data_IF_252822220990
#
_entry.id   IF_252822220990
#
_cell.length_a   1.000
_cell.length_b   1.000
_cell.length_c   1.000
_cell.angle_alpha   90.00
_cell.angle_beta   90.00
_cell.angle_gamma   90.00
#
_symmetry.space_group_name_H-M   'P 1'
#
loop_
_entity.id
_entity.type
_entity.pdbx_description
1 polymer ?
#
# COMPACT_ATOMS: atom_id res chain seq x y z
N UNK A 1 -8.85 10.84 -13.13
CA UNK A 1 -8.79 9.58 -12.39
C UNK A 1 -9.36 9.56 -11.07
N UNK A 2 -10.26 8.66 -11.02
CA UNK A 2 -11.26 8.68 -9.63
C UNK A 2 -10.08 7.07 -8.95
N UNK A 3 -9.75 7.57 -7.58
CA UNK A 3 -9.03 6.41 -6.92
C UNK A 3 -9.41 5.85 -5.34
N UNK A 4 -9.63 5.19 -5.35
CA UNK A 4 -9.72 4.95 -4.09
C UNK A 4 -8.82 4.25 -3.01
N UNK A 5 -8.79 4.42 -1.77
CA UNK A 5 -6.93 4.37 -0.64
C UNK A 5 -7.65 3.39 0.44
N UNK A 6 -7.81 2.24 0.10
CA UNK A 6 -7.98 1.60 1.98
C UNK A 6 -6.66 1.99 2.91
N UNK A 7 -6.99 1.57 3.74
CA UNK A 7 -5.83 2.44 4.84
C UNK A 7 -5.80 4.10 4.78
N UNK A 8 -6.57 4.76 4.13
CA UNK A 8 -6.27 6.19 4.14
C UNK A 8 -6.04 6.68 5.33
N UNK A 9 -6.35 6.29 6.55
CA UNK A 9 -6.60 7.18 7.69
C UNK A 9 -4.82 6.49 8.41
N UNK A 10 -4.59 5.77 7.89
CA UNK A 10 -2.74 5.36 8.38
C UNK A 10 -1.97 6.12 7.89
N UNK A 11 -0.51 6.64 8.67
CA UNK A 11 0.42 7.09 8.61
C UNK A 11 0.71 7.59 6.94
N UNK A 12 1.20 6.01 6.09
CA UNK A 12 1.37 6.89 4.29
C UNK A 12 0.10 6.99 3.69
N UNK A 13 -1.84 6.63 4.50
CA UNK A 13 -2.73 6.85 3.36
C UNK A 13 -2.66 8.42 3.58
N UNK A 14 -2.40 8.98 4.77
CA UNK A 14 -3.17 10.38 4.62
C UNK A 14 -2.08 11.06 3.93
N UNK A 15 -0.49 10.73 3.84
CA UNK A 15 0.12 11.21 2.66
C UNK A 15 -0.29 10.88 1.13
N UNK A 16 -0.98 10.06 0.84
CA UNK A 16 -1.05 9.51 -0.43
C UNK A 16 -2.70 9.93 -0.83
N UNK A 17 -3.43 10.61 0.29
CA UNK A 17 -4.84 11.28 0.27
C UNK A 17 -3.92 12.77 0.04
N UNK A 18 -3.23 13.31 1.10
CA UNK A 18 -2.52 14.72 0.70
C UNK A 18 -1.90 15.13 -0.83
N UNK A 19 -1.13 14.04 -1.21
CA UNK A 19 -0.45 14.09 -2.31
C UNK A 19 -1.50 13.87 -3.64
N UNK A 20 -2.38 12.93 -3.52
CA UNK A 20 -3.64 12.40 -4.69
C UNK A 20 -3.99 13.70 -5.03
N UNK A 21 -4.76 14.55 -3.93
CA UNK A 21 -5.70 15.67 -3.71
C UNK A 21 -4.58 17.42 -4.36
N UNK A 22 -3.19 16.81 -4.36
CA UNK A 22 -2.49 17.84 -5.18
C UNK A 22 -1.85 17.67 -6.39
N UNK A 23 -2.33 16.53 -6.69
CA UNK A 23 -2.25 16.32 -8.23
C UNK A 23 -4.00 16.09 -8.87
N UNK A 24 -4.69 17.10 -8.54
CA UNK A 24 -6.21 16.77 -8.69
C UNK A 24 -6.71 15.89 -9.25
N UNK A 25 -6.35 14.73 -8.18
CA UNK A 25 -7.21 13.43 -8.58
C UNK A 25 -8.52 13.41 -7.67
N UNK A 26 -9.63 12.68 -8.13
CA UNK A 26 -10.28 12.26 -7.30
C UNK A 26 -10.52 11.00 -6.31
N UNK A 27 -10.28 11.40 -4.96
CA UNK A 27 -9.85 10.50 -4.22
C UNK A 27 -11.41 10.09 -3.05
N UNK A 28 -11.78 8.59 -2.92
CA UNK A 28 -12.35 8.78 -1.95
C UNK A 28 -11.06 7.26 -0.65
N UNK A 29 -11.74 8.37 0.49
CA UNK A 29 -10.73 7.39 1.43
C UNK A 29 -11.45 6.57 2.45
N UNK A 30 -11.50 5.53 2.36
CA UNK A 30 -11.87 4.17 2.98
C UNK A 30 -11.42 4.64 4.29
N UNK A 31 -12.00 3.92 5.34
CA UNK A 31 -11.35 3.48 6.74
C UNK A 31 -12.50 3.63 7.83
N UNK A 32 -12.06 2.90 9.14
CA UNK A 32 -13.25 2.67 9.97
C UNK A 32 -13.62 4.50 10.91
N UNK A 33 -12.61 5.05 10.76
CA UNK A 33 -12.38 6.23 11.35
C UNK A 33 -12.01 7.48 9.86
N UNK A 34 -12.85 7.87 9.21
CA UNK A 34 -12.73 8.85 8.44
C UNK A 34 -12.29 9.88 9.08
N UNK A 35 -12.62 10.56 10.44
CA UNK A 35 -12.53 11.64 11.27
C UNK A 35 -11.50 12.54 11.07
N UNK A 36 -10.56 11.33 11.30
CA UNK A 36 -9.38 11.67 11.26
C UNK A 36 -8.22 12.62 9.69
N UNK A 37 -9.24 12.70 8.85
CA UNK A 37 -8.96 13.26 7.46
C UNK A 37 -9.67 14.42 7.57
N UNK A 38 -10.67 14.87 8.62
CA UNK A 38 -11.84 16.15 8.45
C UNK A 38 -10.92 17.07 8.23
N UNK A 39 -9.81 17.56 8.61
CA UNK A 39 -8.86 18.74 8.49
C UNK A 39 -8.66 18.95 7.33
N UNK A 40 -8.97 17.62 6.06
CA UNK A 40 -8.59 17.91 4.75
C UNK A 40 -10.01 18.53 3.54
N UNK A 41 -10.10 19.57 3.95
CA UNK A 41 -11.30 20.02 3.21
C UNK A 41 -10.64 20.14 1.50
N UNK A 42 -11.63 18.94 0.81
CA UNK A 42 -11.13 19.40 -0.74
C UNK A 42 -12.22 18.80 -1.24
N UNK A 43 -12.67 19.78 -2.83
CA UNK A 43 -13.44 18.93 -3.34
C UNK A 43 -13.81 17.79 -3.64
N UNK A 44 -12.33 17.24 -4.57
CA UNK A 44 -12.16 16.05 -4.75
C UNK A 44 -11.84 14.83 -4.01
N UNK A 45 -12.62 15.43 -2.22
CA UNK A 45 -12.22 14.21 -1.67
C UNK A 45 -13.56 13.71 -0.26
N UNK A 46 -13.85 12.52 -1.15
CA UNK A 46 -14.68 11.98 -0.59
C UNK A 46 -14.43 10.65 0.91
N UNK A 47 -15.35 10.38 1.53
CA UNK A 47 -15.28 9.55 2.67
C UNK A 47 -15.90 8.26 2.55
N UNK A 48 -15.37 7.37 2.70
CA UNK A 48 -16.21 6.50 3.07
C UNK A 48 -16.18 5.23 4.17
N UNK A 49 -16.74 5.70 5.03
CA UNK A 49 -16.74 5.13 6.44
C UNK A 49 -17.73 2.92 6.05
N UNK A 50 -16.01 2.35 6.34
CA UNK A 50 -16.76 0.95 6.50
C UNK A 50 -15.12 0.27 7.16
N UNK A 51 -15.30 -1.22 7.29
CA UNK A 51 -14.33 -1.74 7.20
C UNK A 51 -14.16 -2.58 6.22
N UNK A 52 -13.05 -2.58 6.12
CA UNK A 52 -12.26 -3.88 4.67
C UNK A 52 -12.59 -5.16 5.08
N UNK A 53 -12.84 -6.09 6.33
CA UNK A 53 -13.18 -7.11 6.47
C UNK A 53 -14.39 -7.18 6.40
N UNK A 54 -15.61 -6.56 6.14
CA UNK A 54 -16.76 -6.97 5.82
C UNK A 54 -16.89 -6.28 4.15
N UNK A 55 -17.11 -7.58 3.44
CA UNK A 55 -16.97 -8.04 1.51
C UNK A 55 -17.88 -6.64 1.45
N UNK A 56 -19.17 -6.65 1.81
CA UNK A 56 -20.12 -5.66 1.06
C UNK A 56 -19.73 -4.21 1.04
N UNK A 57 -19.69 -3.91 2.33
CA UNK A 57 -19.48 -2.93 2.42
C UNK A 57 -17.47 -2.23 1.49
N UNK A 58 -16.88 -3.19 0.94
CA UNK A 58 -16.06 -3.47 0.00
C UNK A 58 -15.73 -3.05 -0.82
N UNK A 59 -17.32 -3.86 -1.49
CA UNK A 59 -17.79 -3.91 -2.46
C UNK A 59 -18.32 -2.65 -3.08
N UNK A 60 -19.11 -2.07 -2.25
CA UNK A 60 -20.33 -0.92 -2.17
C UNK A 60 -18.74 0.24 -2.36
N UNK A 61 -17.92 0.36 -1.86
CA UNK A 61 -17.11 1.50 -2.04
C UNK A 61 -16.05 1.61 -3.13
N UNK A 62 -15.97 0.28 -4.01
CA UNK A 62 -15.10 0.18 -5.28
C UNK A 62 -15.97 0.73 -6.43
N UNK A 63 -17.24 0.83 -6.53
CA UNK A 63 -17.89 1.18 -7.60
C UNK A 63 -17.62 2.99 -8.06
N UNK A 64 -17.25 2.89 -9.62
CA UNK A 64 -16.96 4.03 -10.25
C UNK A 64 -15.48 4.74 -10.08
N UNK A 65 -14.80 3.62 -9.68
CA UNK A 65 -13.01 4.00 -9.11
C UNK A 65 -12.14 3.37 -10.39
N UNK A 66 -10.96 4.14 -10.98
CA UNK A 66 -10.15 3.72 -11.99
C UNK A 66 -9.07 2.82 -11.16
N UNK A 67 -8.95 3.21 -10.25
CA UNK A 67 -7.45 2.68 -9.47
C UNK A 67 -7.82 2.63 -7.98
N UNK A 68 -7.21 1.04 -7.47
CA UNK A 68 -7.36 0.80 -6.09
C UNK A 68 -6.18 1.34 -5.17
N UNK A 69 -5.81 1.39 -4.60
CA UNK A 69 -4.63 1.62 -3.65
C UNK A 69 -4.94 1.00 -2.60
N UNK A 70 -3.95 -0.10 -2.11
CA UNK A 70 -4.05 -0.79 -0.42
C UNK A 70 -3.00 -0.27 -0.11
N UNK A 71 -3.58 0.46 1.25
CA UNK A 71 -1.95 1.06 2.65
C UNK A 71 -2.53 0.24 4.04
N UNK A 72 -2.88 -0.79 3.86
CA UNK A 72 -3.53 -1.36 5.34
C UNK A 72 -2.61 -1.73 6.23
N UNK A 73 -2.78 -1.41 7.31
CA UNK A 73 -1.95 -1.63 8.68
C UNK A 73 -2.55 -2.07 9.91
N UNK A 74 -2.07 -2.90 10.76
CA UNK A 74 -2.71 -2.94 12.21
C UNK A 74 -1.50 -3.36 13.11
N UNK A 75 -0.63 -2.40 12.93
CA UNK A 75 0.32 -2.37 13.71
C UNK A 75 1.29 -3.77 14.13
N UNK A 76 1.46 -4.09 15.10
CA UNK A 76 2.19 -5.44 15.32
C UNK A 76 1.54 -6.75 14.77
N UNK A 77 0.32 -6.62 15.01
CA UNK A 77 -0.54 -7.71 14.96
C UNK A 77 -0.67 -7.95 14.11
N UNK A 78 -1.06 -9.45 13.54
CA UNK A 78 -1.56 -10.01 11.79
C UNK A 78 -3.13 -9.21 11.53
N UNK A 79 -3.28 -9.99 10.78
CA UNK A 79 -5.03 -10.67 10.61
C UNK A 79 -6.19 -9.28 9.89
N UNK A 80 -5.96 -8.46 9.60
CA UNK A 80 -6.37 -7.69 8.82
C UNK A 80 -5.61 -7.00 7.36
N UNK A 81 -4.20 -7.03 7.12
CA UNK A 81 -3.83 -7.11 5.84
C UNK A 81 -4.20 -8.05 4.91
N UNK A 82 -3.93 -8.88 4.88
CA UNK A 82 -4.03 -9.91 4.12
C UNK A 82 -6.00 -10.90 4.01
N UNK A 83 -7.25 -11.02 4.65
CA UNK A 83 -8.15 -11.16 4.44
C UNK A 83 -8.65 -9.27 3.67
N UNK A 84 -8.41 -8.14 4.54
CA UNK A 84 -8.91 -7.31 3.59
C UNK A 84 -8.46 -6.86 2.37
N UNK A 85 -7.45 -7.34 2.28
CA UNK A 85 -6.30 -7.79 0.65
C UNK A 85 -7.48 -8.70 -0.19
N UNK A 86 -7.74 -9.95 0.51
CA UNK A 86 -8.62 -10.84 -0.59
C UNK A 86 -10.07 -10.04 -0.56
N UNK A 87 -11.00 -9.32 -0.01
CA UNK A 87 -11.64 -8.77 -0.15
C UNK A 87 -11.97 -7.85 -0.91
N UNK A 88 -10.63 -6.79 -1.32
CA UNK A 88 -10.58 -6.08 -2.20
C UNK A 88 -10.14 -6.51 -3.63
N UNK A 89 -9.94 -7.70 -3.70
CA UNK A 89 -9.23 -8.35 -5.10
C UNK A 89 -10.87 -8.91 -5.28
N UNK A 90 -11.26 -9.51 -4.60
CA UNK A 90 -12.68 -10.45 -5.05
C UNK A 90 -13.65 -8.93 -5.16
N UNK A 91 -14.05 -8.14 -4.64
CA UNK A 91 -14.73 -6.54 -5.21
C UNK A 91 -14.03 -6.02 -6.37
N UNK A 92 -13.24 -5.72 -6.85
CA UNK A 92 -12.60 -5.16 -8.14
C UNK A 92 -12.65 -6.30 -8.97
N UNK A 93 -12.64 -7.52 -8.60
CA UNK A 93 -12.48 -8.71 -9.48
C UNK A 93 -14.20 -8.56 -10.31
N UNK A 94 -15.28 -9.05 -9.32
CA UNK A 94 -16.26 -8.57 -9.67
C UNK A 94 -17.08 -6.98 -10.69
N UNK A 95 -16.64 -6.11 -10.63
CA UNK A 95 -16.66 -5.18 -10.93
C UNK A 95 -15.75 -4.53 -11.99
N UNK A 96 -15.39 -5.65 -12.48
CA UNK A 96 -14.36 -5.33 -13.56
C UNK A 96 -13.24 -4.68 -13.37
N UNK A 97 -12.61 -4.11 -12.09
CA UNK A 97 -11.46 -2.92 -11.77
C UNK A 97 -10.01 -3.83 -11.79
N UNK A 98 -9.48 -3.14 -12.95
CA UNK A 98 -7.48 -4.04 -13.08
C UNK A 98 -6.43 -3.69 -12.01
N UNK A 99 -7.07 -2.03 -11.69
CA UNK A 99 -5.57 -1.77 -11.82
C UNK A 99 -5.38 -1.39 -10.00
N UNK A 100 -4.47 -2.05 -9.68
CA UNK A 100 -4.59 -2.70 -8.25
C UNK A 100 -2.85 -2.26 -7.73
N UNK A 101 -2.56 -1.05 -6.21
CA UNK A 101 -1.21 -1.14 -6.27
C UNK A 101 -1.66 -1.36 -4.36
N UNK A 102 -0.67 -2.12 -3.82
CA UNK A 102 -0.62 -3.11 -2.67
C UNK A 102 0.85 -2.43 -2.23
N UNK A 103 0.33 -1.42 -1.09
CA UNK A 103 1.56 -1.56 -0.53
C UNK A 103 1.98 -2.87 0.78
N UNK A 104 3.25 -3.62 0.81
CA UNK A 104 3.76 -4.47 1.89
C UNK A 104 4.80 -4.09 2.60
N UNK A 105 5.98 -4.88 2.61
CA UNK A 105 7.15 -4.30 3.36
C UNK A 105 8.03 -5.09 2.43
N UNK A 106 9.76 -4.37 2.91
CA UNK A 106 11.12 -5.00 2.11
C UNK A 106 11.08 -6.01 3.49
N UNK A 107 11.41 -7.17 2.76
CA UNK A 107 11.74 -8.67 3.45
C UNK A 107 10.57 -9.70 3.11
N UNK A 108 9.98 -9.11 2.43
CA UNK A 108 8.78 -10.05 1.72
C UNK A 108 9.44 -10.60 0.43
N UNK A 109 9.24 -12.34 0.15
CA UNK A 109 9.31 -12.84 -0.95
C UNK A 109 11.06 -12.60 -0.99
N UNK A 110 11.61 -12.36 -2.16
CA UNK A 110 12.85 -12.47 -2.45
C UNK A 110 13.53 -11.39 -2.05
N UNK A 111 13.05 -10.11 -1.24
CA UNK A 111 13.85 -8.95 -0.75
C UNK A 111 14.21 -9.11 0.55
N UNK A 112 13.78 -10.27 1.27
CA UNK A 112 14.64 -10.55 2.47
C UNK A 112 16.20 -10.56 2.32
N UNK A 113 16.43 -10.69 1.59
CA UNK A 113 18.32 -10.90 1.24
C UNK A 113 18.60 -9.29 1.12
N UNK A 114 17.95 -8.54 0.91
CA UNK A 114 18.00 -6.94 1.12
C UNK A 114 18.45 -6.52 2.71
N UNK A 115 17.63 -7.14 3.67
CA UNK A 115 17.73 -7.43 4.93
C UNK A 115 18.55 -7.52 5.62
N UNK A 116 18.98 -6.74 6.77
CA UNK A 116 20.66 -7.15 7.65
C UNK A 116 19.73 -7.90 8.62
N UNK A 117 20.61 -8.78 9.73
CA UNK A 117 20.23 -9.81 10.89
C UNK A 117 19.42 -9.19 11.72
N UNK A 118 19.38 -8.05 11.75
CA UNK A 118 18.53 -7.60 13.15
C UNK A 118 17.25 -7.38 12.34
N UNK A 119 17.13 -7.07 11.33
CA UNK A 119 15.89 -6.85 10.43
C UNK A 119 14.78 -8.24 10.42
N UNK A 120 16.01 -9.55 9.65
CA UNK A 120 15.50 -10.61 9.44
C UNK A 120 15.11 -11.59 10.72
N UNK A 121 15.71 -11.72 11.84
CA UNK A 121 16.03 -12.22 13.36
C UNK A 121 15.22 -11.74 14.06
N UNK A 122 15.53 -10.18 14.27
CA UNK A 122 15.21 -9.77 15.56
C UNK A 122 13.54 -9.12 15.53
N UNK A 123 13.41 -7.95 14.09
CA UNK A 123 12.33 -7.79 13.97
C UNK A 123 11.37 -8.62 13.44
N UNK A 124 11.42 -9.10 12.19
CA UNK A 124 10.57 -10.04 11.38
C UNK A 124 10.59 -11.40 12.14
N UNK A 125 11.36 -12.09 12.60
CA UNK A 125 11.61 -13.29 13.61
C UNK A 125 10.42 -13.47 14.75
N UNK A 126 10.62 -12.18 15.55
CA UNK A 126 10.26 -11.96 16.87
C UNK A 126 9.21 -11.08 16.68
N UNK A 127 9.52 -9.54 16.91
CA UNK A 127 8.82 -8.29 17.44
C UNK A 127 7.40 -8.35 16.52
N UNK A 128 7.75 -8.48 14.81
CA UNK A 128 6.89 -8.01 14.34
C UNK A 128 6.16 -9.47 13.45
N UNK A 129 6.62 -10.50 14.01
CA UNK A 129 6.39 -12.07 13.42
C UNK A 129 4.92 -12.24 12.67
N UNK A 130 3.96 -11.58 13.53
CA UNK A 130 2.46 -12.20 13.16
C UNK A 130 2.02 -10.43 11.74
N UNK A 131 2.89 -9.89 12.00
CA UNK A 131 2.62 -8.50 10.89
C UNK A 131 3.24 -9.52 9.63
N UNK A 132 4.58 -9.35 9.54
CA UNK A 132 4.71 -9.73 8.40
C UNK A 132 4.74 -10.98 8.01
N UNK A 133 3.80 -11.97 8.36
CA UNK A 133 3.19 -13.22 8.41
C UNK A 133 1.89 -12.68 7.19
N UNK A 134 1.28 -11.71 7.79
CA UNK A 134 0.25 -10.81 7.52
C UNK A 134 -0.01 -10.59 5.66
N UNK A 135 1.59 -9.97 5.75
CA UNK A 135 2.23 -9.44 4.83
C UNK A 135 2.41 -10.09 3.94
N UNK A 136 2.95 -11.62 4.10
CA UNK A 136 3.65 -12.57 3.61
C UNK A 136 1.99 -13.41 2.37
N UNK A 137 1.07 -13.49 3.18
CA UNK A 137 -0.29 -13.98 2.70
C UNK A 137 -0.83 -13.11 2.25
N UNK A 138 -0.61 -11.66 2.21
CA UNK A 138 -1.07 -10.34 1.19
C UNK A 138 -0.39 -10.81 -0.27
N UNK A 139 0.59 -10.85 -0.01
CA UNK A 139 1.31 -10.76 -1.49
C UNK A 139 1.13 -11.92 -2.13
N UNK A 140 0.89 -12.75 -1.45
CA UNK A 140 0.29 -14.32 -2.02
C UNK A 140 -1.08 -14.23 -2.64
N UNK A 141 -2.63 -13.46 -2.29
CA UNK A 141 -3.19 -12.98 -2.72
C UNK A 141 -3.05 -12.08 -3.96
N UNK A 142 -2.54 -11.23 -3.81
CA UNK A 142 -2.40 -9.61 -4.73
C UNK A 142 -1.95 -11.05 -5.85
N UNK A 143 -0.43 -11.88 -6.02
CA UNK A 143 0.56 -12.41 -6.88
C UNK A 143 -0.42 -13.48 -7.63
N UNK A 144 -1.53 -14.37 -7.11
CA UNK A 144 -2.49 -15.03 -7.49
C UNK A 144 -3.70 -14.39 -8.05
N UNK A 145 -3.70 -13.24 -7.81
CA UNK A 145 -4.60 -12.52 -8.76
C UNK A 145 -4.83 -12.03 -10.12
N UNK A 146 -5.93 -12.17 -10.97
CA UNK A 146 -5.93 -11.66 -12.34
C UNK A 146 -5.18 -9.95 -12.62
N UNK A 147 -5.57 -9.26 -11.82
CA UNK A 147 -5.65 -7.98 -11.85
C UNK A 147 -4.30 -7.34 -12.55
N UNK A 148 -4.18 -6.35 -12.48
CA UNK A 148 -2.94 -5.18 -13.39
C UNK A 148 -2.15 -4.91 -11.64
N UNK A 149 -1.86 -5.84 -11.18
CA UNK A 149 -0.99 -5.23 -9.75
C UNK A 149 0.36 -4.59 -9.77
N UNK A 150 0.56 -3.62 -8.70
CA UNK A 150 2.14 -3.51 -8.09
C UNK A 150 1.98 -3.61 -6.89
N UNK A 151 2.89 -4.59 -6.74
CA UNK A 151 3.59 -4.61 -5.03
C UNK A 151 4.54 -3.25 -4.75
N UNK A 152 4.06 -2.96 -3.61
CA UNK A 152 5.39 -1.76 -3.57
C UNK A 152 6.05 -2.08 -1.78
N UNK A 153 7.18 -2.81 -1.56
CA UNK A 153 7.99 -2.71 -0.70
C UNK A 153 8.61 -1.83 -0.10
N UNK A 154 8.17 -0.78 1.01
CA UNK A 154 9.12 -0.29 1.37
C UNK A 154 9.75 -0.16 2.78
N UNK A 155 11.03 0.34 2.72
CA UNK A 155 11.59 0.07 3.89
C UNK A 155 11.13 0.69 5.00
N UNK A 156 11.75 0.53 6.54
CA UNK A 156 11.49 1.51 7.81
C UNK A 156 10.92 2.39 7.55
N UNK A 157 9.80 2.91 8.06
CA UNK A 157 9.17 4.36 7.55
C UNK A 157 9.78 5.09 8.41
N UNK A 158 10.40 6.48 8.14
CA UNK A 158 10.07 7.75 9.13
C UNK A 158 9.50 8.68 8.48
N UNK A 159 9.33 9.84 9.20
CA UNK A 159 9.12 11.12 9.27
C UNK A 159 9.36 12.05 8.39
N UNK A 160 9.44 12.29 7.37
CA UNK A 160 10.53 13.17 6.38
C UNK A 160 9.75 13.80 5.87
N UNK A 161 10.51 14.88 5.03
CA UNK A 161 9.78 15.87 3.92
C UNK A 161 9.86 14.90 2.66
N UNK A 162 9.10 14.97 1.59
CA UNK A 162 8.83 14.64 0.49
C UNK A 162 10.89 14.88 -0.29
N UNK A 163 11.46 14.03 -0.81
CA UNK A 163 12.64 14.13 -1.14
C UNK A 163 12.81 13.69 -2.84
N UNK A 164 11.94 13.00 -2.82
CA UNK A 164 12.11 12.39 -4.58
C UNK A 164 13.13 11.14 -4.90
N UNK A 165 13.99 11.67 -3.87
CA UNK A 165 15.39 11.13 -4.27
C UNK A 165 15.18 9.84 -3.31
N UNK A 166 15.09 8.13 -4.21
CA UNK A 166 15.28 7.51 -3.58
C UNK A 166 15.33 6.02 -4.36
N UNK A 167 16.21 5.27 -4.03
CA UNK A 167 16.36 3.95 -4.76
C UNK A 167 14.59 2.87 -4.96
N UNK A 168 14.51 2.32 -5.73
CA UNK A 168 13.29 1.61 -6.37
C UNK A 168 13.61 0.67 -7.61
N UNK A 169 13.00 -0.60 -7.13
CA UNK A 169 13.08 -1.18 -7.94
C UNK A 169 14.34 -2.12 -7.83
N UNK A 170 15.12 -2.39 -6.91
CA UNK A 170 16.55 -2.72 -6.96
C UNK A 170 16.54 -4.37 -6.74
N UNK A 171 17.55 -5.15 -7.37
CA UNK A 171 18.08 -6.37 -6.79
C UNK A 171 17.65 -6.99 -5.48
N UNK A 172 17.35 -7.98 -5.42
CA UNK A 172 17.70 -8.55 -3.74
C UNK A 172 18.88 -8.61 -3.56
N UNK A 173 20.04 -8.73 -4.48
CA UNK A 173 21.58 -8.77 -3.78
C UNK A 173 21.96 -6.62 -3.74
N UNK A 174 21.50 -5.96 -3.60
CA UNK A 174 21.75 -4.55 -3.83
C UNK A 174 21.48 -4.84 -2.13
N UNK A 175 22.68 -4.03 -1.47
CA UNK A 175 23.54 -3.86 0.08
C UNK A 175 23.12 -1.92 0.06
N UNK A 176 23.79 -1.34 -1.17
CA UNK A 176 24.01 -0.10 -0.57
C UNK A 176 22.62 0.83 -0.95
N UNK A 177 21.66 0.27 0.55
CA UNK A 177 20.67 1.02 0.66
C UNK A 177 20.69 1.19 2.72
N UNK A 178 19.76 2.51 3.06
CA UNK A 178 19.77 2.60 4.05
C UNK A 178 18.64 2.13 4.71
N UNK A 179 18.19 1.18 4.21
CA UNK A 179 16.90 0.16 4.95
C UNK A 179 15.60 1.23 5.64
N UNK A 180 15.70 2.36 5.13
CA UNK A 180 14.62 3.59 5.48
C UNK A 180 14.17 4.48 4.30
N UNK A 181 13.13 4.86 4.58
CA UNK A 181 11.84 5.74 3.44
C UNK A 181 11.10 6.21 4.50
N UNK A 182 10.91 7.71 3.76
CA UNK A 182 9.96 8.79 4.70
C UNK A 182 8.30 8.04 3.58
N UNK A 183 7.71 8.45 4.65
CA UNK A 183 5.99 8.03 4.14
C UNK A 183 5.52 8.68 3.16
N UNK A 184 6.00 10.48 2.98
CA UNK A 184 5.86 11.39 1.79
C UNK A 184 6.32 10.79 0.21
N UNK A 185 7.95 10.48 0.44
CA UNK A 185 8.08 9.37 -0.86
C UNK A 185 7.72 7.94 -0.75
N UNK A 186 7.07 7.16 0.11
CA UNK A 186 6.78 6.00 -0.78
C UNK A 186 4.87 6.40 -0.87
N UNK A 187 4.58 7.32 -0.57
CA UNK A 187 3.26 8.22 -1.51
C UNK A 187 3.83 8.29 -2.51
N UNK A 188 4.71 9.14 -2.61
CA UNK A 188 5.11 9.68 -3.90
C UNK A 188 5.17 8.97 -5.39
N UNK A 189 6.36 7.48 -4.45
CA UNK A 189 6.11 6.37 -5.61
C UNK A 189 5.57 5.45 -5.88
N UNK A 190 4.03 6.09 -4.95
CA UNK A 190 2.97 4.66 -5.04
C UNK A 190 2.21 5.94 -6.37
N UNK A 191 1.60 7.41 -6.28
CA UNK A 191 1.38 8.12 -7.11
C UNK A 191 1.88 7.84 -8.46
N UNK A 192 3.68 7.67 -8.53
CA UNK A 192 3.95 7.68 -9.86
C UNK A 192 3.66 6.30 -10.70
N UNK A 193 3.57 5.42 -9.63
CA UNK A 193 2.69 3.94 -10.27
C UNK A 193 1.32 3.58 -10.88
N UNK A 194 0.51 4.63 -10.46
CA UNK A 194 -0.66 4.38 -10.68
C UNK A 194 -0.96 3.93 -12.58
N UNK A 195 -0.35 4.55 -13.37
CA UNK A 195 -0.49 4.17 -14.40
C UNK A 195 0.21 2.37 -14.61
N UNK A 196 -0.44 1.57 -15.14
CA UNK A 196 -0.07 0.32 -15.59
C UNK A 196 1.03 0.19 -16.44
N UNK A 197 2.31 -0.29 -16.77
CA UNK A 197 3.67 0.15 -17.38
C UNK A 197 4.26 -1.42 -17.47
N UNK A 198 4.96 -1.81 -18.44
CA UNK A 198 5.44 -2.77 -18.51
C UNK A 198 6.91 -2.89 -17.20
N UNK A 199 7.56 -1.83 -17.07
CA UNK A 199 8.34 -1.44 -15.60
C UNK A 199 7.92 -1.53 -14.16
N UNK A 200 5.93 -1.67 -14.37
CA UNK A 200 5.79 -1.61 -12.75
C UNK A 200 4.63 -3.14 -13.06
N UNK A 201 4.08 -3.54 -13.81
CA UNK A 201 3.00 -3.79 -13.73
C UNK A 201 3.52 -5.89 -13.68
N UNK A 202 2.50 -6.40 -12.85
CA UNK A 202 2.77 -7.35 -12.10
C UNK A 202 4.18 -7.74 -11.83
N UNK A 203 4.89 -6.47 -10.93
CA UNK A 203 5.98 -5.97 -10.26
C UNK A 203 5.74 -5.86 -8.68
N UNK A 204 6.51 -6.47 -7.85
CA UNK A 204 7.05 -6.10 -6.64
C UNK A 204 8.38 -5.49 -6.25
N UNK A 205 7.99 -4.25 -6.35
CA UNK A 205 9.14 -2.89 -6.08
C UNK A 205 9.37 -2.82 -4.77
N UNK A 206 10.86 -2.79 -4.74
CA UNK A 206 11.54 -2.60 -3.31
C UNK A 206 11.66 -0.96 -3.57
N UNK A 207 11.64 -0.59 -2.42
CA UNK A 207 12.28 1.54 -2.03
C UNK A 207 12.35 1.61 -0.93
N UNK A 208 13.88 2.05 -0.57
CA UNK A 208 14.64 2.82 0.31
C UNK A 208 15.30 3.85 0.05
N UNK A 209 16.04 4.75 0.98
CA UNK A 209 17.01 5.27 0.61
C UNK A 209 18.42 4.34 0.44
#
# INVERSE_FOLDING_TARGET
MNIIIFGATGTIGQQLVKQALAKNFKVTAFGRNTEKLSHLKHENLTFYHGDVLNKDSVKDSLQGHDVVLCTLGAGKKGGVRAPGTKNIIEGMKELGISRFICQTTLGCGESVKNLNFIWKHIMFGWLLKDAYKDHEQQEKFVKGSSLDWTIIRPAAFTDGALTGKYKSGFSADEKDISLKISRSDIADFTLKNLHASEGNLRKALAISY
#
